data_IF_332566944293
#
_entry.id   IF_332566944293
#
_cell.length_a   1.000
_cell.length_b   1.000
_cell.length_c   1.000
_cell.angle_alpha   90.00
_cell.angle_beta   90.00
_cell.angle_gamma   90.00
#
_symmetry.space_group_name_H-M   'P 1'
#
loop_
_entity.id
_entity.type
_entity.pdbx_description
1 polymer ?
#
# COMPACT_ATOMS: atom_id res chain seq x y z
N UNK A 1 -27.32 16.13 12.01
CA UNK A 1 -26.45 15.47 10.84
C UNK A 1 -25.06 15.65 11.65
N UNK A 2 -24.08 14.87 12.11
CA UNK A 2 -22.75 14.67 12.75
C UNK A 2 -22.00 15.45 10.86
N UNK A 3 -21.48 16.44 10.82
CA UNK A 3 -20.49 16.57 9.73
C UNK A 3 -18.68 16.09 9.89
N UNK A 4 -18.76 15.31 9.69
CA UNK A 4 -17.74 14.37 9.14
C UNK A 4 -16.79 15.43 8.82
N UNK A 5 -15.85 16.37 9.90
CA UNK A 5 -14.63 17.40 9.86
C UNK A 5 -13.84 16.62 9.16
N UNK A 6 -13.84 16.43 8.07
CA UNK A 6 -12.68 15.63 6.93
C UNK A 6 -11.46 17.14 7.07
N UNK A 7 -10.64 17.18 7.90
CA UNK A 7 -9.15 18.03 8.40
C UNK A 7 -8.07 18.21 7.57
N UNK A 8 -8.46 17.14 6.38
CA UNK A 8 -6.96 17.37 5.60
C UNK A 8 -7.13 17.00 4.42
N UNK A 9 -5.72 17.15 3.42
CA UNK A 9 -5.46 17.09 1.93
C UNK A 9 -5.42 15.69 1.88
N UNK A 10 -6.64 14.93 0.82
CA UNK A 10 -6.59 13.63 0.33
C UNK A 10 -5.33 13.89 -0.89
N UNK A 11 -4.40 13.40 -0.59
CA UNK A 11 -3.28 12.81 -1.14
C UNK A 11 -3.51 11.41 -1.37
N UNK A 12 -3.89 10.81 -3.08
CA UNK A 12 -4.18 9.52 -3.50
C UNK A 12 -2.85 9.56 -4.26
N UNK A 13 -2.51 8.33 -4.23
CA UNK A 13 -1.46 8.12 -5.22
C UNK A 13 -1.85 6.79 -6.35
N UNK A 14 -2.57 6.92 -7.29
CA UNK A 14 -2.59 5.84 -8.31
C UNK A 14 -1.34 4.70 -8.69
N UNK A 15 -1.31 3.67 -8.25
CA UNK A 15 -0.08 3.00 -8.73
C UNK A 15 -0.08 1.35 -8.53
N UNK A 16 0.82 0.77 -8.90
CA UNK A 16 0.92 -0.85 -9.14
C UNK A 16 0.97 -1.26 -7.69
N UNK A 17 0.27 -2.07 -7.28
CA UNK A 17 0.86 -2.65 -5.74
C UNK A 17 0.78 -4.60 -5.68
N UNK A 18 1.35 -4.71 -5.10
CA UNK A 18 1.48 -6.46 -5.01
C UNK A 18 0.88 -6.76 -3.63
N UNK A 19 -0.56 -7.26 -4.02
CA UNK A 19 -1.13 -7.97 -2.60
C UNK A 19 -0.86 -9.27 -2.23
N UNK A 20 -0.50 -9.50 -1.26
CA UNK A 20 -0.74 -11.33 -0.84
C UNK A 20 -1.36 -11.09 0.01
N UNK A 21 -2.11 -12.23 -0.03
CA UNK A 21 -3.63 -12.91 1.41
C UNK A 21 -3.83 -14.36 1.14
N UNK A 22 -4.15 -14.35 2.63
CA UNK A 22 -4.91 -16.10 2.69
C UNK A 22 -6.28 -16.19 2.27
N UNK A 23 -6.30 -17.10 1.68
CA UNK A 23 -8.12 -17.20 1.59
C UNK A 23 -8.21 -18.59 2.35
N UNK A 24 -8.59 -18.38 3.09
CA UNK A 24 -9.22 -19.82 4.25
C UNK A 24 -7.83 -20.91 4.19
N UNK A 25 -7.67 -22.36 4.28
CA UNK A 25 -7.03 -23.35 4.33
C UNK A 25 -5.62 -23.25 3.14
N UNK A 26 -6.18 -22.25 2.15
CA UNK A 26 -5.37 -22.46 1.00
C UNK A 26 -4.19 -21.52 0.97
N UNK A 27 -3.01 -21.63 0.00
CA UNK A 27 -1.82 -21.08 -0.13
C UNK A 27 -1.98 -19.68 -0.03
N UNK A 28 -0.65 -18.84 0.49
CA UNK A 28 -1.06 -17.42 0.02
C UNK A 28 -1.17 -17.07 -1.71
N UNK A 29 -1.97 -16.25 -1.56
CA UNK A 29 -2.34 -15.60 -2.69
C UNK A 29 -1.58 -14.47 -2.97
N UNK A 30 -0.97 -14.38 -4.25
CA UNK A 30 -0.51 -13.07 -4.47
C UNK A 30 -0.56 -12.76 -6.12
N UNK A 31 -1.00 -10.80 -6.12
CA UNK A 31 -1.69 -10.40 -7.39
C UNK A 31 -1.37 -9.13 -7.06
N UNK A 32 -1.02 -8.82 -8.15
CA UNK A 32 -0.55 -6.96 -8.69
C UNK A 32 -1.88 -6.39 -9.17
N UNK A 33 -1.83 -5.34 -8.57
CA UNK A 33 -3.59 -4.57 -8.60
C UNK A 33 -3.31 -3.25 -8.94
N UNK A 34 -4.13 -2.46 -9.41
CA UNK A 34 -4.23 -0.70 -9.09
C UNK A 34 -4.77 -0.24 -7.88
N UNK A 35 -3.58 0.43 -7.70
CA UNK A 35 -4.22 0.71 -5.71
C UNK A 35 -4.32 2.25 -6.03
N UNK A 36 -5.70 3.06 -5.45
CA UNK A 36 -5.30 4.51 -4.71
C UNK A 36 -4.77 4.34 -3.39
N UNK A 37 -3.59 5.02 -2.90
CA UNK A 37 -3.67 5.12 -1.73
C UNK A 37 -3.41 6.26 -0.91
N UNK A 38 -3.89 6.15 0.23
CA UNK A 38 -3.81 7.32 0.98
C UNK A 38 -3.60 7.37 2.50
N UNK A 39 -3.71 8.25 3.46
CA UNK A 39 -3.33 8.43 4.66
C UNK A 39 -3.85 7.43 5.69
N UNK A 40 -5.12 6.89 5.46
CA UNK A 40 -5.83 6.05 6.32
C UNK A 40 -5.75 4.59 5.72
N UNK A 41 -5.53 3.91 4.56
CA UNK A 41 -5.86 3.36 3.66
C UNK A 41 -5.50 3.17 2.08
N UNK A 42 -6.15 2.04 1.34
CA UNK A 42 -6.12 2.03 -0.07
C UNK A 42 -7.57 1.22 -0.41
N UNK A 43 -7.62 1.93 -1.81
CA UNK A 43 -8.98 1.27 -2.39
C UNK A 43 -7.86 0.14 -3.76
N UNK A 44 -8.19 -1.06 -3.33
CA UNK A 44 -6.86 -2.18 -4.61
C UNK A 44 -8.56 -2.15 -5.45
N UNK A 45 -8.28 -2.33 -6.60
CA UNK A 45 -9.09 -2.31 -7.91
C UNK A 45 -8.86 -3.95 -8.19
N UNK A 46 -9.48 -4.77 -7.94
CA UNK A 46 -9.39 -6.12 -8.12
C UNK A 46 -10.41 -6.85 -8.22
N UNK A 47 -10.51 -7.81 -9.33
CA UNK A 47 -12.33 -8.75 -9.28
C UNK A 47 -12.05 -9.63 -8.85
N UNK A 48 -10.92 -10.17 -7.37
CA UNK A 48 -11.33 -11.18 -6.62
C UNK A 48 -11.79 -10.98 -5.55
N UNK A 49 -12.69 -11.90 -5.31
CA UNK A 49 -13.49 -11.82 -4.35
C UNK A 49 -12.90 -11.69 -2.99
N UNK A 50 -12.33 -10.99 -1.83
CA UNK A 50 -11.72 -10.50 -0.83
C UNK A 50 -12.74 -10.26 0.57
N UNK A 51 -12.96 -11.59 1.46
CA UNK A 51 -13.98 -11.37 2.40
C UNK A 51 -13.42 -10.18 3.43
N UNK A 52 -14.83 -9.12 3.81
CA UNK A 52 -14.72 -7.97 5.28
C UNK A 52 -13.96 -8.64 5.93
N UNK A 53 -13.50 -7.91 6.70
CA UNK A 53 -12.22 -8.44 7.70
C UNK A 53 -10.67 -9.33 7.40
N UNK A 54 -10.68 -9.85 6.04
CA UNK A 54 -10.02 -10.35 5.98
C UNK A 54 -8.14 -8.76 5.89
N UNK A 55 -7.44 -9.93 6.22
CA UNK A 55 -6.14 -8.90 6.55
C UNK A 55 -5.42 -9.45 5.39
N UNK A 56 -4.34 -8.75 4.46
CA UNK A 56 -4.01 -7.65 3.06
C UNK A 56 -2.39 -7.52 3.75
N UNK A 57 -1.28 -8.32 3.20
CA UNK A 57 -0.03 -7.45 3.02
C UNK A 57 -0.09 -7.10 1.88
N UNK A 58 0.31 -5.62 2.15
CA UNK A 58 0.25 -4.82 0.54
C UNK A 58 2.17 -4.21 -0.02
N UNK A 59 2.50 -4.50 -0.69
CA UNK A 59 3.77 -3.83 -0.86
C UNK A 59 3.47 -2.93 -2.32
N UNK A 60 4.34 -2.15 -2.84
CA UNK A 60 4.29 -1.21 -3.63
C UNK A 60 5.71 -0.60 -3.26
N UNK A 61 6.08 0.51 -4.61
CA UNK A 61 6.73 0.92 -4.77
C UNK A 61 6.83 3.28 -4.84
N UNK A 62 7.32 3.70 -4.06
CA UNK A 62 7.37 5.13 -4.15
C UNK A 62 8.82 5.74 -4.67
N UNK A 63 8.44 6.51 -5.32
CA UNK A 63 9.92 7.65 -5.89
C UNK A 63 9.08 8.62 -4.23
N UNK A 64 10.31 9.08 -4.36
CA UNK A 64 10.87 10.26 -3.26
C UNK A 64 9.27 11.31 -3.13
N UNK A 65 9.13 11.77 -4.33
CA UNK A 65 8.23 12.81 -4.43
C UNK A 65 6.51 12.44 -3.93
N UNK A 66 6.27 11.22 -4.03
CA UNK A 66 5.36 10.53 -3.46
C UNK A 66 5.77 10.19 -2.20
N UNK A 67 6.46 9.61 -1.71
CA UNK A 67 6.99 9.22 -0.31
C UNK A 67 6.67 10.51 0.27
N UNK A 68 7.45 12.09 -0.25
CA UNK A 68 6.54 12.98 0.65
C UNK A 68 5.66 13.66 0.96
N UNK A 69 4.69 13.26 0.22
CA UNK A 69 3.37 13.12 -0.07
C UNK A 69 2.52 12.44 1.37
N UNK A 70 3.43 11.33 1.47
CA UNK A 70 3.09 10.13 2.37
C UNK A 70 3.16 10.76 3.78
N UNK A 71 3.47 11.70 4.13
CA UNK A 71 4.62 11.68 5.33
C UNK A 71 4.40 11.34 6.83
N UNK A 72 2.99 10.66 6.70
CA UNK A 72 2.40 9.95 7.50
C UNK A 72 3.17 8.10 7.94
N UNK A 73 3.46 8.01 6.83
CA UNK A 73 4.46 6.47 6.59
C UNK A 73 5.87 7.21 7.66
N UNK A 74 6.51 8.17 7.73
CA UNK A 74 7.83 8.08 7.73
C UNK A 74 7.72 9.23 8.99
N UNK A 75 8.90 9.15 9.54
CA UNK A 75 9.38 10.46 10.32
C UNK A 75 10.13 10.96 9.89
N UNK A 76 10.08 12.44 10.18
CA UNK A 76 11.21 13.25 9.56
C UNK A 76 12.97 12.49 9.10
N UNK A 77 13.13 11.82 10.23
CA UNK A 77 14.62 11.55 9.99
C UNK A 77 14.85 10.48 9.37
N UNK A 78 13.90 9.52 9.47
CA UNK A 78 14.00 8.64 7.98
C UNK A 78 13.93 9.28 6.59
N UNK A 79 12.92 10.27 6.15
CA UNK A 79 13.19 10.86 5.48
C UNK A 79 14.94 11.31 4.92
N UNK A 80 15.34 11.88 5.92
CA UNK A 80 16.88 12.66 5.24
C UNK A 80 17.85 11.61 5.32
N UNK A 81 17.90 9.49 5.44
CA UNK A 81 18.42 9.09 5.26
C UNK A 81 17.70 8.58 3.88
N UNK A 82 16.84 8.40 3.33
CA UNK A 82 16.29 8.27 2.36
C UNK A 82 16.30 9.29 1.00
N UNK A 83 16.75 10.52 1.25
CA UNK A 83 16.79 11.79 0.44
C UNK A 83 17.91 11.41 -0.29
N UNK A 84 18.72 10.53 -0.91
CA UNK A 84 19.65 9.78 -1.50
C UNK A 84 19.44 9.13 -2.16
N UNK A 85 18.49 8.40 -1.86
CA UNK A 85 17.90 7.13 -2.87
C UNK A 85 16.75 7.68 -3.76
N UNK A 86 16.51 7.22 -5.22
CA UNK A 86 15.37 7.50 -6.18
C UNK A 86 14.32 6.69 -5.96
N UNK A 87 14.25 5.93 -5.10
CA UNK A 87 13.10 5.03 -4.61
C UNK A 87 13.21 4.23 -3.62
N UNK A 88 11.52 4.02 -3.05
CA UNK A 88 11.80 3.14 -2.17
C UNK A 88 10.24 2.21 -2.07
N UNK A 89 10.86 1.18 -1.27
CA UNK A 89 9.69 0.16 -1.02
C UNK A 89 9.21 -0.27 -0.04
N UNK A 90 7.97 -0.25 -0.04
CA UNK A 90 6.82 -0.03 1.26
C UNK A 90 6.45 -0.71 1.19
N UNK A 91 6.62 -2.16 2.44
CA UNK A 91 5.21 -2.88 2.63
C UNK A 91 4.20 -2.53 3.97
N UNK A 92 3.10 -3.01 4.17
CA UNK A 92 2.43 -2.71 5.52
C UNK A 92 1.49 -3.69 4.96
N UNK A 93 0.64 -3.97 6.37
CA UNK A 93 -0.51 -5.04 6.07
C UNK A 93 -1.70 -3.93 6.57
N UNK A 94 -2.97 -4.37 6.10
CA UNK A 94 -4.34 -3.64 6.65
C UNK A 94 -5.59 -4.57 6.70
N UNK A 95 -6.59 -3.96 6.78
CA UNK A 95 -8.13 -5.33 6.91
C UNK A 95 -8.99 -4.69 6.11
N UNK A 96 -9.15 -5.16 5.09
CA UNK A 96 -10.54 -5.06 4.53
C UNK A 96 -11.64 -4.59 5.36
N UNK A 97 -12.41 -3.60 4.91
CA UNK A 97 -13.24 -2.58 5.73
C UNK A 97 -14.54 -2.53 5.00
N UNK A 98 -14.84 -2.71 3.38
CA UNK A 98 -15.47 -2.30 2.43
C UNK A 98 -15.17 -3.11 0.83
N UNK A 99 -15.93 -3.43 0.59
CA UNK A 99 -16.47 -4.65 -0.69
C UNK A 99 -16.89 -3.34 -1.71
N UNK A 100 -16.29 -3.25 -2.70
CA UNK A 100 -17.26 -2.60 -4.15
C UNK A 100 -17.01 -3.76 -5.28
N UNK A 101 -17.91 -3.11 -6.51
CA UNK A 101 -18.01 -3.66 -7.49
C UNK A 101 -16.77 -3.79 -8.12
N UNK A 102 -15.84 -3.30 -8.03
CA UNK A 102 -14.71 -2.63 -8.84
C UNK A 102 -13.23 -3.04 -7.96
N UNK A 103 -13.70 -3.57 -7.12
CA UNK A 103 -12.53 -3.80 -6.09
C UNK A 103 -12.67 -3.89 -4.42
N UNK A 104 -11.94 -3.47 -3.47
CA UNK A 104 -11.78 -2.99 -1.64
C UNK A 104 -11.40 -1.90 -1.61
N UNK A 105 -11.63 -1.43 -0.38
CA UNK A 105 -11.38 -0.61 0.51
C UNK A 105 -10.67 -1.59 1.64
N UNK A 106 -9.42 -0.86 1.88
CA UNK A 106 -8.53 -1.25 3.16
C UNK A 106 -8.04 -0.20 3.63
N UNK A 107 -8.26 -0.46 5.50
CA UNK A 107 -7.70 0.49 6.77
C UNK A 107 -5.73 -0.38 6.52
N UNK A 108 -4.96 0.74 6.63
CA UNK A 108 -3.90 0.13 7.02
C UNK A 108 -3.44 0.13 8.41
N UNK A 109 -2.40 -0.81 8.79
CA UNK A 109 -2.18 -1.29 10.54
C UNK A 109 -1.41 -0.41 10.70
N UNK A 110 -0.43 0.93 10.17
CA UNK A 110 0.41 1.48 10.31
C UNK A 110 1.80 0.87 10.77
N UNK A 111 1.92 -0.07 10.33
CA UNK A 111 3.35 -1.12 10.47
C UNK A 111 4.18 -1.13 9.48
N UNK A 112 4.69 -0.01 8.83
CA UNK A 112 5.31 0.49 7.76
C UNK A 112 6.78 0.19 7.38
N UNK A 113 7.18 -1.08 6.81
CA UNK A 113 8.39 -1.43 7.02
C UNK A 113 8.60 -0.42 5.08
N UNK A 114 9.43 0.86 5.50
CA UNK A 114 10.38 0.90 4.17
C UNK A 114 11.90 1.19 4.01
N UNK A 115 12.56 0.45 2.69
CA UNK A 115 13.43 0.17 2.82
C UNK A 115 13.81 0.34 1.41
N UNK A 116 14.79 1.28 1.50
CA UNK A 116 15.68 1.97 -0.14
C UNK A 116 16.26 1.20 -0.71
N UNK A 117 15.49 1.18 -2.02
CA UNK A 117 16.41 0.15 -3.17
C UNK A 117 17.77 0.96 -3.95
N UNK A 118 18.53 -0.61 -3.96
CA UNK A 118 19.72 0.39 -4.86
C UNK A 118 19.11 0.55 -6.39
N UNK A 119 19.91 1.59 -7.54
CA UNK A 119 19.16 1.69 -8.65
C UNK A 119 20.00 0.37 -9.35
N UNK A 120 19.16 -0.74 -9.58
CA UNK A 120 19.78 -1.98 -10.32
C UNK A 120 18.45 -3.14 -10.12
N UNK A 121 18.23 -2.53 -8.74
CA UNK A 121 17.72 -3.91 -7.92
C UNK A 121 16.21 -3.75 -7.77
N UNK A 122 15.64 -3.41 -9.08
CA UNK A 122 14.21 -3.23 -8.89
C UNK A 122 13.60 -4.75 -9.62
N UNK A 123 13.76 -6.11 -9.22
CA UNK A 123 13.17 -7.02 -9.25
C UNK A 123 11.90 -6.95 -8.99
N UNK A 124 10.76 -6.12 -8.58
CA UNK A 124 10.11 -5.76 -8.14
C UNK A 124 8.46 -6.50 -8.86
N UNK A 125 8.82 -7.59 -10.31
CA UNK A 125 8.12 -8.17 -10.58
C UNK A 125 8.96 -9.68 -10.95
N UNK A 126 9.90 -9.87 -10.78
CA UNK A 126 10.79 -11.04 -10.78
C UNK A 126 11.16 -12.02 -9.92
N UNK A 127 9.89 -12.83 -9.62
CA UNK A 127 9.94 -13.93 -9.12
C UNK A 127 9.86 -14.93 -10.05
N UNK A 128 10.91 -15.17 -10.96
CA UNK A 128 10.64 -16.48 -11.72
C UNK A 128 10.93 -17.46 -10.95
N UNK A 129 9.58 -18.26 -10.86
CA UNK A 129 9.67 -19.87 -10.50
C UNK A 129 9.94 -20.32 -9.55
#
# INVERSE_FOLDING_TARGET
>A
MPREQRSGKRFSLETAVKITYRHNQEPEQVETVSANISNGGAFLRTLQPLPLASKLQVEFLLDMENLKKLRFILSINSLKEFCQRPRVWVITTGVVIRQEADGIAMVFNNNYTVTPIQPGESSFFNQKR
#
